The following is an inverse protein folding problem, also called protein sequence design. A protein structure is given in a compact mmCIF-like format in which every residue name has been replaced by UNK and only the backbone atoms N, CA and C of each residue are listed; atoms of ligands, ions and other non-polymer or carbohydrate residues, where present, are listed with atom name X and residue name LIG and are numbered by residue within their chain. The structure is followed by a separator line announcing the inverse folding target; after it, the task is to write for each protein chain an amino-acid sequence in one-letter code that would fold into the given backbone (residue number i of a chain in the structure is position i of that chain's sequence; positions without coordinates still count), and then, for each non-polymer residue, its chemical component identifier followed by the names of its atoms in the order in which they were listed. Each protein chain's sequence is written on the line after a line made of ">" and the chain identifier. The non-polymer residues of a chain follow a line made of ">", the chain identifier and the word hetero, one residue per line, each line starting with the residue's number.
data_IF_609896486657
#
_entry.id   IF_609896486657
#
_cell.length_a   1.000
_cell.length_b   1.000
_cell.length_c   1.000
_cell.angle_alpha   90.00
_cell.angle_beta   90.00
_cell.angle_gamma   90.00
#
_symmetry.space_group_name_H-M   'P 1'
#
loop_
_entity.id
_entity.type
_entity.pdbx_description
1 polymer ?
#
# COMPACT_ATOMS: atom_id res chain seq x y z
N UNK A 1 22.98 -5.14 2.87
CA UNK A 1 21.95 -4.87 1.13
C UNK A 1 23.05 -3.30 0.94
N UNK A 2 22.18 -2.37 2.00
CA UNK A 2 22.45 -1.14 0.70
C UNK A 2 23.53 -1.09 0.43
N UNK A 3 24.65 -1.35 1.16
CA UNK A 3 26.08 -1.26 0.75
C UNK A 3 26.49 -2.16 -0.26
N UNK A 4 25.88 -2.94 -0.37
CA UNK A 4 26.01 -3.70 -1.50
C UNK A 4 25.51 -3.97 -3.00
N UNK A 5 24.87 -2.07 -3.26
CA UNK A 5 24.21 -1.90 -4.13
C UNK A 5 25.27 -1.43 -5.33
N UNK A 6 25.72 -1.47 -6.13
CA UNK A 6 26.87 -0.49 -6.80
C UNK A 6 26.42 0.86 -7.81
N UNK A 7 25.17 1.33 -7.05
CA UNK A 7 24.68 2.76 -7.25
C UNK A 7 25.15 3.77 -6.57
N UNK A 8 25.65 4.72 -6.65
CA UNK A 8 25.64 6.19 -6.02
C UNK A 8 24.57 6.70 -5.56
N UNK A 9 23.58 6.37 -6.26
CA UNK A 9 22.03 7.10 -6.02
C UNK A 9 21.02 6.06 -5.55
N UNK A 10 20.74 6.68 -4.22
CA UNK A 10 19.62 4.92 -3.34
C UNK A 10 18.30 5.77 -3.42
N UNK A 11 17.62 5.22 -3.44
CA UNK A 11 16.04 5.22 -2.92
C UNK A 11 15.71 4.23 -1.77
N UNK A 12 15.25 4.91 -0.41
CA UNK A 12 14.54 3.71 0.35
C UNK A 12 12.67 4.09 0.30
N UNK A 13 12.07 3.03 0.16
CA UNK A 13 10.59 2.38 0.19
C UNK A 13 10.36 1.88 1.44
N UNK A 14 10.34 2.63 2.79
CA UNK A 14 10.19 1.89 3.83
C UNK A 14 8.94 0.61 3.85
N UNK A 15 7.60 1.46 3.10
CA UNK A 15 6.58 0.75 2.81
C UNK A 15 6.07 0.54 4.44
N UNK A 16 6.10 0.45 5.17
CA UNK A 16 5.64 0.41 6.51
C UNK A 16 6.22 0.98 7.66
N UNK A 17 5.11 2.38 8.13
CA UNK A 17 5.11 3.29 9.35
C UNK A 17 6.13 3.29 10.49
N UNK A 18 6.27 2.07 10.56
CA UNK A 18 7.15 1.75 12.15
C UNK A 18 8.51 1.43 11.49
N UNK A 19 8.85 1.15 10.56
CA UNK A 19 10.52 1.50 9.97
C UNK A 19 10.99 2.95 9.07
N UNK A 20 9.96 3.59 9.09
CA UNK A 20 10.52 4.87 8.71
C UNK A 20 11.00 5.35 9.24
N UNK A 21 11.13 5.81 10.55
CA UNK A 21 12.07 6.62 11.25
C UNK A 21 13.32 5.81 11.35
N UNK A 22 13.29 4.30 11.18
CA UNK A 22 14.54 3.66 11.09
C UNK A 22 15.24 3.96 9.72
N UNK A 23 14.38 3.67 8.54
CA UNK A 23 15.07 3.93 7.23
C UNK A 23 15.07 5.78 6.83
N UNK A 24 15.26 6.60 7.94
CA UNK A 24 15.54 8.08 7.58
C UNK A 24 17.06 8.20 8.73
N UNK A 25 16.74 7.07 9.96
CA UNK A 25 18.70 7.60 10.37
C UNK A 25 19.22 7.03 9.59
N UNK A 26 18.95 5.48 9.18
CA UNK A 26 20.15 5.00 7.69
C UNK A 26 20.90 5.96 7.11
N UNK A 27 19.71 6.26 6.68
CA UNK A 27 20.11 7.49 5.21
C UNK A 27 20.62 8.49 5.77
N UNK A 28 20.61 9.24 7.30
CA UNK A 28 21.12 10.05 7.41
C UNK A 28 22.74 9.63 8.07
N UNK A 29 22.77 8.65 8.74
CA UNK A 29 23.67 8.18 8.73
C UNK A 29 24.73 7.90 7.20
N UNK A 30 24.23 7.38 6.20
CA UNK A 30 25.02 6.85 5.07
C UNK A 30 25.16 8.27 4.31
N UNK A 31 24.29 9.56 4.46
CA UNK A 31 24.47 10.85 3.59
C UNK A 31 26.18 11.20 4.53
N UNK A 32 26.56 10.93 6.03
CA UNK A 32 27.51 11.36 6.43
C UNK A 32 29.11 11.00 5.72
N UNK A 33 28.80 9.53 5.26
CA UNK A 33 29.87 9.14 4.65
C UNK A 33 29.57 9.27 3.04
N UNK A 34 29.02 10.25 2.31
CA UNK A 34 29.10 11.01 0.91
C UNK A 34 28.34 10.04 -0.19
N UNK A 35 27.48 8.93 0.56
CA UNK A 35 26.10 8.50 -0.42
C UNK A 35 25.22 9.38 -0.93
N UNK A 36 24.59 9.44 -1.95
CA UNK A 36 23.68 10.04 -2.53
C UNK A 36 22.02 9.37 -2.06
N UNK A 37 21.84 9.33 -0.74
CA UNK A 37 20.13 8.64 -0.60
C UNK A 37 19.43 9.69 -0.28
N UNK A 38 17.63 9.26 -0.54
CA UNK A 38 16.86 9.62 -0.01
C UNK A 38 15.77 8.25 0.57
N UNK A 39 15.05 8.83 1.50
CA UNK A 39 13.75 8.04 1.52
C UNK A 39 12.30 8.94 0.98
N UNK A 40 11.68 8.14 0.71
CA UNK A 40 10.43 8.45 0.37
C UNK A 40 9.40 7.87 1.56
N UNK A 41 8.55 8.53 2.20
CA UNK A 41 7.71 8.30 3.42
C UNK A 41 6.27 7.00 3.39
N UNK A 42 6.62 6.83 2.36
CA UNK A 42 5.52 5.64 2.24
C UNK A 42 5.39 4.42 3.30
N UNK A 43 4.16 4.68 3.58
CA UNK A 43 3.73 3.51 4.89
C UNK A 43 3.07 2.52 4.69
N UNK A 44 2.67 2.29 3.65
CA UNK A 44 2.23 1.22 2.71
C UNK A 44 3.19 0.88 1.51
N UNK A 45 2.69 -0.68 1.01
CA UNK A 45 3.08 -0.76 0.06
C UNK A 45 2.81 -0.64 -1.59
N UNK A 46 1.35 -0.46 -1.18
CA UNK A 46 0.55 0.27 -2.64
C UNK A 46 1.52 1.67 -2.62
N UNK A 47 1.80 2.56 -1.71
CA UNK A 47 2.34 3.75 -1.58
C UNK A 47 3.77 4.03 -2.35
N UNK A 48 4.00 2.67 -2.22
CA UNK A 48 5.61 2.69 -2.70
C UNK A 48 5.59 1.94 -4.09
N UNK A 49 4.86 1.42 -4.87
CA UNK A 49 4.17 1.17 -6.20
C UNK A 49 4.07 2.38 -6.95
N UNK A 50 3.18 2.93 -6.19
CA UNK A 50 2.59 4.89 -6.98
C UNK A 50 4.19 5.79 -6.90
N UNK A 51 5.08 5.31 -6.19
CA UNK A 51 6.21 5.94 -6.23
C UNK A 51 7.27 5.53 -7.22
N UNK A 52 7.10 4.09 -7.68
CA UNK A 52 7.73 2.98 -8.49
C UNK A 52 7.19 3.66 -9.71
N UNK A 53 5.55 3.85 -10.02
CA UNK A 53 5.34 4.34 -10.81
C UNK A 53 5.76 5.30 -12.11
N UNK A 54 5.90 6.54 -11.50
CA UNK A 54 6.19 7.82 -12.09
C UNK A 54 8.17 8.03 -11.59
N UNK A 55 8.79 6.88 -11.49
CA UNK A 55 10.39 6.93 -11.80
C UNK A 55 10.64 7.05 -12.96
N UNK A 56 11.37 8.24 -13.07
CA UNK A 56 12.08 8.28 -14.58
C UNK A 56 13.52 8.67 -14.22
N UNK A 57 14.51 7.36 -14.86
CA UNK A 57 15.96 7.13 -14.56
C UNK A 57 17.04 8.28 -15.40
N UNK A 58 16.23 8.45 -16.31
CA UNK A 58 16.82 9.96 -17.13
C UNK A 58 16.23 11.81 -16.52
N UNK A 59 15.75 11.78 -15.61
CA UNK A 59 16.31 12.63 -14.65
C UNK A 59 16.55 12.77 -13.47
N UNK A 60 17.25 13.91 -12.71
CA UNK A 60 17.94 14.29 -11.86
C UNK A 60 17.16 13.30 -11.09
N UNK A 61 18.85 13.68 -9.87
CA UNK A 61 17.99 12.21 -8.79
C UNK A 61 16.67 12.95 -7.75
N UNK A 62 17.03 14.32 -7.52
CA UNK A 62 16.53 14.95 -6.75
C UNK A 62 14.76 15.44 -7.12
N UNK A 63 14.91 15.80 -8.33
CA UNK A 63 13.28 15.91 -9.41
C UNK A 63 12.70 14.74 -9.28
N UNK A 64 13.56 13.71 -9.44
CA UNK A 64 12.71 11.94 -9.25
C UNK A 64 11.86 11.51 -8.17
N UNK A 65 12.99 12.04 -6.89
CA UNK A 65 12.93 12.36 -5.50
C UNK A 65 11.29 12.67 -5.07
N UNK A 66 11.19 14.27 -5.51
CA UNK A 66 10.05 14.89 -5.76
C UNK A 66 8.75 14.10 -6.23
N UNK A 67 9.13 13.94 -6.67
CA UNK A 67 7.64 13.16 -7.92
C UNK A 67 7.45 12.00 -7.22
N UNK A 68 8.13 10.78 -6.74
CA UNK A 68 8.11 9.67 -6.32
C UNK A 68 7.53 10.07 -4.98
N UNK A 69 7.78 10.72 -4.13
CA UNK A 69 7.67 11.87 -3.14
C UNK A 69 6.05 11.96 -2.91
N UNK A 70 5.75 12.78 -4.30
CA UNK A 70 4.07 13.33 -4.41
C UNK A 70 3.07 11.90 -4.64
N UNK A 71 3.53 11.53 -5.59
CA UNK A 71 3.10 9.64 -5.90
C UNK A 71 2.54 9.47 -4.78
N UNK A 72 3.57 9.03 -4.18
CA UNK A 72 3.23 7.94 -2.58
C UNK A 72 2.58 8.61 -1.79
N UNK A 73 2.75 10.10 -1.60
CA UNK A 73 1.96 11.22 -0.35
C UNK A 73 0.10 11.28 -0.88
N UNK A 74 0.05 11.09 -2.28
CA UNK A 74 -1.44 11.43 -3.01
C UNK A 74 -1.93 9.52 -2.97
N UNK A 75 -1.48 8.71 -3.10
CA UNK A 75 -1.81 7.45 -2.92
C UNK A 75 -2.59 7.23 -1.77
N UNK A 76 -3.96 7.17 -1.63
CA UNK A 76 -5.06 6.96 -0.51
C UNK A 76 -4.60 5.32 -0.17
N UNK A 77 -4.75 4.40 0.81
CA UNK A 77 -3.94 3.24 0.67
C UNK A 77 -5.31 2.49 2.13
N UNK A 78 -5.40 1.23 1.22
CA UNK A 78 -6.26 0.23 2.92
C UNK A 78 -5.67 -0.91 2.79
N UNK A 79 -6.01 -2.04 3.28
CA UNK A 79 -6.14 -3.51 2.99
C UNK A 79 -7.24 -3.94 3.68
N UNK A 80 -7.52 -5.23 3.36
CA UNK A 80 -8.20 -6.70 3.90
C UNK A 80 -7.21 -7.13 4.60
N UNK A 81 -7.52 -7.27 6.12
CA UNK A 81 -6.81 -8.48 7.02
C UNK A 81 -7.73 -9.41 7.15
N UNK A 82 -7.17 -10.94 8.12
CA UNK A 82 -7.92 -11.60 8.90
C UNK A 82 -7.79 -11.49 10.59
N UNK A 83 -8.64 -11.38 11.09
CA UNK A 83 -8.33 -11.03 12.68
C UNK A 83 -7.68 -12.19 13.23
N UNK A 84 -6.84 -12.48 13.95
CA UNK A 84 -5.48 -13.81 14.23
C UNK A 84 -6.02 -14.17 16.44
N UNK A 85 -6.81 -13.19 16.16
CA UNK A 85 -7.55 -13.32 18.09
C UNK A 85 -8.37 -12.52 18.17
N UNK A 86 -8.83 -12.75 19.36
CA UNK A 86 -10.35 -11.96 19.49
C UNK A 86 -9.37 -10.09 20.13
N UNK A 87 -10.35 -9.24 20.27
CA UNK A 87 -9.70 -8.11 20.25
C UNK A 87 -10.90 -7.07 20.09
N UNK A 88 -10.82 -5.90 21.33
CA UNK A 88 -11.74 -4.74 20.77
C UNK A 88 -10.64 -3.85 19.54
N UNK A 89 -11.90 -3.29 18.67
CA UNK A 89 -11.06 -2.67 17.55
C UNK A 89 -11.70 -1.18 17.35
N UNK A 90 -11.56 -0.20 16.77
CA UNK A 90 -12.28 0.53 16.36
C UNK A 90 -13.40 1.19 15.74
N UNK A 91 -13.74 -0.06 14.83
CA UNK A 91 -14.59 -0.72 14.45
C UNK A 91 -15.79 -1.75 15.35
N UNK A 92 -15.04 -1.80 16.61
CA UNK A 92 -15.90 -2.73 17.40
C UNK A 92 -15.06 -4.04 17.49
N UNK A 93 -15.90 -4.81 18.65
CA UNK A 93 -15.02 -6.26 18.91
C UNK A 93 -15.51 -7.24 17.37
N UNK A 94 -13.91 -7.96 17.45
CA UNK A 94 -14.08 -9.01 16.14
C UNK A 94 -13.46 -10.22 17.30
N UNK A 95 -14.13 -11.26 16.56
CA UNK A 95 -13.37 -12.44 17.01
C UNK A 95 -12.15 -13.18 15.69
N UNK A 96 -11.20 -13.86 16.22
CA UNK A 96 -10.60 -14.73 15.44
C UNK A 96 -11.01 -15.41 14.72
N UNK A 97 -10.61 -14.74 13.43
CA UNK A 97 -11.15 -15.27 11.87
C UNK A 97 -12.09 -14.45 11.27
N UNK A 98 -12.22 -13.39 11.98
CA UNK A 98 -13.54 -12.21 11.04
C UNK A 98 -12.40 -11.69 10.10
N UNK A 99 -12.89 -10.99 9.03
CA UNK A 99 -12.52 -10.32 7.77
C UNK A 99 -12.17 -8.95 8.74
N UNK A 100 -11.41 -8.07 8.55
CA UNK A 100 -10.99 -6.81 9.08
C UNK A 100 -10.83 -5.80 7.87
N UNK A 101 -11.16 -4.56 7.75
CA UNK A 101 -11.37 -3.37 6.62
C UNK A 101 -10.10 -2.24 7.57
N UNK A 102 -9.39 -2.08 6.60
CA UNK A 102 -8.35 -1.25 7.32
C UNK A 102 -7.96 -0.06 6.23
N UNK A 103 -7.96 1.32 6.56
CA UNK A 103 -7.82 2.36 6.16
C UNK A 103 -6.79 3.43 6.76
N UNK A 104 -5.56 3.77 6.35
CA UNK A 104 -4.54 4.17 7.01
C UNK A 104 -3.91 4.04 8.58
N UNK A 105 -4.36 2.85 8.58
CA UNK A 105 -3.71 1.82 9.82
C UNK A 105 -5.33 1.21 10.50
N UNK A 106 -5.63 2.06 10.91
CA UNK A 106 -7.21 1.93 11.32
C UNK A 106 -7.99 1.14 11.23
N UNK A 107 -8.77 -0.03 11.75
CA UNK A 107 -9.63 -0.59 11.55
C UNK A 107 -11.17 -0.11 11.04
N UNK A 108 -11.47 -0.01 10.34
CA UNK A 108 -12.76 0.85 10.12
C UNK A 108 -13.99 0.15 9.35
N UNK A 109 -13.78 -1.38 9.81
CA UNK A 109 -14.88 -2.39 9.22
C UNK A 109 -14.80 -4.14 9.79
N UNK A 110 -15.54 -4.56 10.33
CA UNK A 110 -15.38 -6.38 10.83
C UNK A 110 -16.29 -6.43 10.37
N UNK A 111 -16.29 -8.03 9.82
CA UNK A 111 -17.03 -8.45 8.85
C UNK A 111 -16.74 -10.11 9.07
N UNK A 112 -17.60 -11.06 8.52
CA UNK A 112 -17.51 -12.35 8.57
C UNK A 112 -17.15 -12.77 6.87
N UNK A 113 -17.28 -11.91 5.99
CA UNK A 113 -17.44 -12.25 4.43
C UNK A 113 -15.72 -11.14 4.02
N UNK A 114 -14.80 -11.64 3.38
CA UNK A 114 -13.28 -10.92 3.37
C UNK A 114 -13.80 -10.13 1.94
N UNK A 115 -14.58 -10.35 1.14
CA UNK A 115 -15.19 -9.70 -0.05
C UNK A 115 -15.86 -8.73 0.10
N UNK A 116 -17.25 -8.60 1.21
CA UNK A 116 -17.63 -7.43 1.45
C UNK A 116 -16.71 -6.84 2.05
N UNK A 117 -16.00 -6.90 3.38
CA UNK A 117 -14.79 -6.08 3.31
C UNK A 117 -14.07 -5.35 2.72
N UNK A 118 -13.96 -6.39 1.10
CA UNK A 118 -13.40 -5.86 -0.12
C UNK A 118 -13.25 -4.73 -0.66
N UNK A 119 -14.64 -4.85 -0.80
CA UNK A 119 -15.42 -3.65 -2.02
C UNK A 119 -15.77 -2.58 -0.97
N UNK A 120 -16.23 -2.67 0.50
CA UNK A 120 -16.62 -1.45 1.27
C UNK A 120 -15.30 -0.64 1.80
N UNK A 121 -13.96 -1.14 2.02
CA UNK A 121 -13.02 -0.50 1.71
C UNK A 121 -12.72 0.19 0.33
N UNK A 122 -12.68 -0.69 -0.89
CA UNK A 122 -12.60 0.01 -2.62
C UNK A 122 -13.80 0.99 -2.37
N UNK A 123 -15.00 0.88 -1.87
CA UNK A 123 -16.11 2.36 -1.96
C UNK A 123 -15.43 3.16 -0.95
N UNK A 124 -15.01 3.26 0.01
CA UNK A 124 -14.02 4.13 1.14
C UNK A 124 -13.20 5.22 0.47
N UNK A 125 -11.89 4.52 -0.12
CA UNK A 125 -11.25 4.58 -1.06
C UNK A 125 -11.64 5.88 -2.25
N UNK A 126 -12.18 5.23 -2.95
CA UNK A 126 -13.09 5.90 -3.90
C UNK A 126 -13.92 6.84 -4.17
N UNK A 127 -14.52 6.99 -2.37
CA UNK A 127 -15.70 8.26 -2.16
C UNK A 127 -14.65 9.62 -2.42
N UNK A 128 -13.68 9.66 -2.72
CA UNK A 128 -12.85 10.91 -3.00
C UNK A 128 -12.32 11.35 -4.40
N UNK A 129 -13.39 10.18 -4.95
CA UNK A 129 -12.37 10.06 -6.57
C UNK A 129 -11.58 9.06 -6.87
N UNK A 130 -10.50 9.09 -7.96
CA UNK A 130 -9.52 8.28 -8.36
C UNK A 130 -9.86 7.77 -9.68
N UNK A 131 -8.38 7.31 -10.68
CA UNK A 131 -8.49 7.34 -11.51
C UNK A 131 -7.94 6.05 -11.71
N UNK A 132 -7.51 5.34 -10.83
CA UNK A 132 -6.61 3.60 -10.55
C UNK A 132 -6.51 3.63 -9.36
N UNK A 133 -7.25 1.85 -9.62
CA UNK A 133 -7.22 1.15 -8.06
C UNK A 133 -6.16 -0.07 -8.18
N UNK A 134 -5.08 0.14 -7.24
CA UNK A 134 -3.79 -1.02 -7.61
C UNK A 134 -4.08 -2.00 -6.83
N UNK A 135 -4.50 -3.25 -7.00
CA UNK A 135 -4.75 -4.10 -5.57
C UNK A 135 -3.56 -5.41 -5.93
N UNK A 136 -2.54 -5.17 -4.83
CA UNK A 136 -1.91 -6.47 -4.85
C UNK A 136 -2.29 -7.47 -3.71
N UNK A 137 -2.62 -8.73 -4.61
CA UNK A 137 -3.56 -10.00 -4.15
C UNK A 137 -1.95 -10.83 -2.92
N UNK A 138 -2.66 -11.66 -1.51
CA UNK A 138 -1.85 -12.04 -0.67
C UNK A 138 -2.22 -13.69 -0.82
N UNK A 139 -0.96 -14.45 -0.43
CA UNK A 139 -0.77 -15.87 -0.50
C UNK A 139 -2.38 -16.33 0.10
N UNK A 140 -3.07 -15.48 0.91
CA UNK A 140 -4.12 -15.84 1.29
C UNK A 140 -5.74 -15.69 0.62
N UNK A 141 -5.14 -15.23 -0.23
CA UNK A 141 -6.97 -14.41 -0.74
C UNK A 141 -6.63 -15.81 -2.25
N UNK A 142 -8.14 -15.91 -2.48
CA UNK A 142 -8.50 -16.84 -3.73
C UNK A 142 -8.34 -16.09 -5.03
N UNK A 143 -8.29 -16.51 -5.92
CA UNK A 143 -8.73 -15.33 -7.32
C UNK A 143 -10.27 -15.03 -6.92
N UNK A 144 -11.30 -15.58 -6.57
CA UNK A 144 -12.69 -15.14 -6.51
C UNK A 144 -12.74 -14.17 -5.76
N UNK A 145 -12.24 -13.77 -4.92
CA UNK A 145 -11.81 -12.46 -4.14
C UNK A 145 -11.39 -11.57 -5.02
N UNK A 146 -10.25 -11.23 -5.77
CA UNK A 146 -10.19 -10.34 -6.53
C UNK A 146 -10.89 -10.23 -7.95
N UNK A 147 -11.70 -11.48 -8.21
CA UNK A 147 -13.03 -11.46 -9.56
C UNK A 147 -14.06 -10.95 -8.97
N UNK A 148 -14.33 -11.09 -7.82
CA UNK A 148 -15.79 -10.29 -6.97
C UNK A 148 -15.53 -8.80 -7.10
N UNK A 149 -14.23 -8.32 -6.61
CA UNK A 149 -13.68 -7.15 -6.74
C UNK A 149 -13.78 -6.39 -8.29
N UNK A 150 -13.06 -7.00 -8.97
CA UNK A 150 -13.24 -6.64 -10.54
C UNK A 150 -14.60 -6.66 -10.44
N UNK A 151 -15.03 -6.90 -10.58
CA UNK A 151 -16.51 -7.04 -11.03
C UNK A 151 -17.47 -5.92 -10.65
N UNK A 152 -17.73 -6.02 -9.39
CA UNK A 152 -18.16 -4.80 -8.57
C UNK A 152 -17.15 -3.13 -9.32
N UNK A 153 -16.19 -2.95 -9.07
CA UNK A 153 -15.36 -1.47 -10.03
C UNK A 153 -15.70 -1.30 -11.21
N UNK A 154 -15.95 -2.41 -12.26
CA UNK A 154 -16.32 -2.10 -13.56
C UNK A 154 -17.86 -1.96 -13.53
N UNK A 155 -18.59 -2.32 -12.77
CA UNK A 155 -20.12 -2.12 -12.35
C UNK A 155 -20.16 -0.72 -12.05
N UNK A 156 -19.33 -0.26 -10.85
CA UNK A 156 -20.13 1.03 -10.33
C UNK A 156 -18.79 1.98 -10.21
N UNK A 157 -17.53 1.55 -10.82
CA UNK A 157 -16.55 2.58 -11.06
C UNK A 157 -16.00 2.79 -12.71
N UNK A 158 -16.57 2.58 -13.60
CA UNK A 158 -16.29 2.49 -14.99
C UNK A 158 -15.14 3.42 -15.58
N UNK A 159 -15.23 4.24 -14.75
CA UNK A 159 -13.64 5.50 -14.67
C UNK A 159 -12.29 4.91 -14.55
N UNK A 160 -12.22 3.89 -13.32
CA UNK A 160 -11.37 3.46 -12.94
C UNK A 160 -10.63 2.40 -13.68
N UNK A 161 -9.32 2.35 -13.35
CA UNK A 161 -8.51 1.30 -14.34
C UNK A 161 -8.16 0.41 -13.09
N UNK A 162 -8.59 -0.76 -13.18
CA UNK A 162 -7.86 -1.56 -11.97
C UNK A 162 -6.68 -2.40 -12.67
N UNK A 163 -5.83 -2.45 -11.74
CA UNK A 163 -4.25 -3.10 -11.90
C UNK A 163 -4.42 -3.84 -10.55
N UNK A 164 -4.21 -5.60 -10.97
CA UNK A 164 -3.63 -6.60 -9.98
C UNK A 164 -2.38 -6.62 -9.72
N UNK A 165 -1.90 -6.76 -8.76
CA UNK A 165 -0.71 -7.81 -8.88
C UNK A 165 -0.46 -9.05 -7.75
N UNK A 166 0.39 -9.73 -7.90
CA UNK A 166 0.52 -11.06 -7.14
C UNK A 166 1.49 -10.90 -5.94
N UNK A 167 1.65 -10.52 -4.80
CA UNK A 167 2.01 -9.90 -3.93
C UNK A 167 2.86 -10.61 -2.99
N UNK A 168 1.82 -11.97 -2.68
CA UNK A 168 2.16 -13.20 -2.11
C UNK A 168 2.41 -12.96 -0.53
N UNK A 169 2.17 -11.92 0.28
CA UNK A 169 2.48 -11.24 1.49
C UNK A 169 1.24 -12.36 1.93
N UNK A 170 1.52 -13.08 3.00
CA UNK A 170 0.71 -13.88 4.43
C UNK A 170 -0.12 -12.99 5.08
N UNK A 171 0.07 -11.90 5.64
CA UNK A 171 -0.52 -11.14 6.64
C UNK A 171 -1.64 -10.10 5.82
N UNK A 172 -1.62 -9.86 5.03
CA UNK A 172 -2.99 -9.23 4.10
C UNK A 172 -3.66 -10.35 3.23
N UNK A 173 -4.61 -10.63 2.85
CA UNK A 173 -4.96 -10.83 1.84
C UNK A 173 -5.43 -9.92 0.54
N UNK A 174 -5.46 -8.78 0.99
CA UNK A 174 -5.37 -7.48 -0.25
C UNK A 174 -4.57 -6.17 0.37
N UNK A 175 -4.00 -5.56 -0.36
CA UNK A 175 -3.66 -4.25 -0.36
C UNK A 175 -3.82 -3.55 -1.25
N UNK A 176 -4.61 -2.23 -1.10
CA UNK A 176 -5.37 -1.56 -1.64
C UNK A 176 -4.96 -0.17 -1.97
N UNK A 177 -5.02 0.42 -3.02
CA UNK A 177 -3.91 1.61 -3.38
C UNK A 177 -5.08 2.21 -4.42
N UNK A 178 -5.61 3.54 -4.12
CA UNK A 178 -6.26 4.24 -4.93
C UNK A 178 -5.25 5.89 -5.03
N UNK A 179 -5.45 5.78 -6.71
CA UNK A 179 -4.61 7.27 -7.16
C UNK A 179 -5.62 8.19 -7.56
#
# INVERSE_FOLDING_TARGET
>A
AMRSVPSQQIVILPNDAHTLAVAEAVAHAARAEGLRIAVIPARAQVQGLAALAVHDGTRAFDDYVVSMTAAAGHARHGAVSVAIRDALTSAGPCRQGDALGVIEGDIVLVSNDLAEVAVDIVERLLRGGGEMLTVVRGAGADDDLVRRLESHVAAAHAGVELVVYDGGQVRYPLLLGVE
#
